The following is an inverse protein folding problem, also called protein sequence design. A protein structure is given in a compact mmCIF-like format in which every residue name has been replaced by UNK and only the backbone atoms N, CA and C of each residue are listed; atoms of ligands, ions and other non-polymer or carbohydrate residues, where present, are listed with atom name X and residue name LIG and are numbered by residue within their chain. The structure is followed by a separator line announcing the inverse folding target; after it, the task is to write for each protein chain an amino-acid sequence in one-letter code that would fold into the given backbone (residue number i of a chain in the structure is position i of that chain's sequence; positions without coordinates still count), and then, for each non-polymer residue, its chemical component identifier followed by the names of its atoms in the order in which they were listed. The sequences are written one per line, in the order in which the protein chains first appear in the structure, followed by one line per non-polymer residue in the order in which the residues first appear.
data_IF_359979623211
#
_entry.id   IF_359979623211
#
_cell.length_a   1.000
_cell.length_b   1.000
_cell.length_c   1.000
_cell.angle_alpha   90.00
_cell.angle_beta   90.00
_cell.angle_gamma   90.00
#
_symmetry.space_group_name_H-M   'P 1'
#
loop_
_entity.id
_entity.type
_entity.pdbx_description
1 polymer ?
#
# COMPACT_ATOMS: atom_id res chain seq x y z
N UNK A 1 6.97 8.61 17.43
CA UNK A 1 6.45 8.01 16.76
C UNK A 1 5.37 8.76 15.80
N UNK A 2 5.52 8.80 14.29
CA UNK A 2 4.80 9.89 13.75
C UNK A 2 3.75 8.43 12.72
N UNK A 3 2.17 8.93 12.52
CA UNK A 3 1.23 8.61 11.96
C UNK A 3 0.78 9.19 11.13
N UNK A 4 0.84 8.84 10.10
CA UNK A 4 -0.09 9.67 8.88
C UNK A 4 -1.26 9.37 8.02
N UNK A 5 -2.41 9.35 8.03
CA UNK A 5 -3.41 8.97 7.11
C UNK A 5 -3.84 9.66 5.81
N UNK A 6 -3.65 9.26 4.66
CA UNK A 6 -4.45 9.91 3.70
C UNK A 6 -5.48 8.98 3.16
N UNK A 7 -6.70 10.08 2.36
CA UNK A 7 -7.82 9.84 2.00
C UNK A 7 -8.45 10.17 1.06
N UNK A 8 -8.28 9.35 -0.45
CA UNK A 8 -8.98 9.92 -1.43
C UNK A 8 -10.69 9.26 -1.45
N UNK A 9 -11.66 9.88 -2.01
CA UNK A 9 -12.83 9.54 -2.42
C UNK A 9 -12.72 9.37 -3.74
N UNK A 10 -13.34 7.74 -4.26
CA UNK A 10 -14.10 7.55 -5.78
C UNK A 10 -14.76 7.43 -6.13
N UNK A 11 -15.59 7.58 -7.10
CA UNK A 11 -16.90 8.19 -7.60
C UNK A 11 -17.14 6.66 -8.40
N UNK A 12 -16.68 5.62 -8.04
CA UNK A 12 -16.49 3.82 -8.09
C UNK A 12 -16.64 2.88 -7.11
N UNK A 13 -17.80 2.24 -7.07
CA UNK A 13 -18.11 1.24 -6.04
C UNK A 13 -17.24 0.18 -5.63
N UNK A 14 -16.71 0.03 -4.62
CA UNK A 14 -16.07 -0.68 -3.21
C UNK A 14 -15.24 -1.93 -4.00
N UNK A 15 -16.31 -2.18 -4.51
CA UNK A 15 -15.82 -3.77 -5.00
C UNK A 15 -14.61 -3.80 -6.27
N UNK A 16 -15.23 -3.05 -7.41
CA UNK A 16 -14.04 -2.29 -8.32
C UNK A 16 -12.60 -1.99 -7.72
N UNK A 17 -12.76 -1.44 -6.76
CA UNK A 17 -11.57 -0.28 -5.96
C UNK A 17 -11.03 -1.60 -5.32
N UNK A 18 -11.64 -2.08 -4.65
CA UNK A 18 -10.98 -2.79 -3.99
C UNK A 18 -10.35 -3.60 -4.81
N UNK A 19 -11.43 -4.62 -5.66
CA UNK A 19 -10.88 -5.71 -6.54
C UNK A 19 -9.35 -5.27 -7.36
N UNK A 20 -9.62 -3.86 -7.73
CA UNK A 20 -8.13 -3.30 -8.41
C UNK A 20 -6.47 -2.95 -6.79
N UNK A 21 -7.23 -2.20 -6.01
CA UNK A 21 -5.95 -2.38 -5.42
C UNK A 21 -5.39 -3.46 -4.50
N UNK A 22 -6.06 -4.47 -4.30
CA UNK A 22 -5.93 -5.94 -3.61
C UNK A 22 -5.04 -6.56 -4.84
N UNK A 23 -4.74 -6.41 -6.07
CA UNK A 23 -4.10 -7.37 -6.76
C UNK A 23 -2.95 -6.12 -7.26
N UNK A 24 -1.99 -7.58 -6.52
CA UNK A 24 -0.43 -7.12 -6.63
C UNK A 24 -0.06 -6.62 -8.17
N UNK A 25 -0.35 -7.60 -9.15
CA UNK A 25 -0.34 -6.77 -10.29
C UNK A 25 -0.47 -5.29 -10.88
N UNK A 26 -1.34 -4.66 -10.10
CA UNK A 26 -1.64 -3.38 -10.58
C UNK A 26 -0.83 -2.17 -9.35
N UNK A 27 0.02 -2.87 -8.66
CA UNK A 27 0.93 -1.66 -7.83
C UNK A 27 1.98 -0.49 -8.62
N UNK A 28 2.28 -1.08 -9.74
CA UNK A 28 3.18 -1.00 -10.46
C UNK A 28 2.08 0.95 -11.05
N UNK A 29 1.59 1.03 -11.31
CA UNK A 29 0.39 1.35 -12.10
C UNK A 29 -0.38 2.93 -11.33
N UNK A 30 -0.24 2.54 -9.66
CA UNK A 30 -1.02 3.72 -9.03
C UNK A 30 -0.71 3.93 -8.05
N UNK A 31 0.74 2.94 -7.65
CA UNK A 31 1.94 3.77 -6.37
C UNK A 31 3.51 3.67 -7.61
N UNK A 32 3.07 4.92 -8.00
CA UNK A 32 4.28 4.91 -9.12
C UNK A 32 5.93 5.79 -8.59
N UNK A 33 5.46 6.40 -7.70
CA UNK A 33 7.06 6.92 -6.59
C UNK A 33 7.32 5.96 -6.38
N UNK A 34 6.87 4.84 -5.55
CA UNK A 34 7.34 4.06 -4.44
C UNK A 34 7.16 2.75 -5.41
N UNK A 35 6.22 1.90 -6.37
CA UNK A 35 6.64 0.90 -6.73
C UNK A 35 7.17 1.22 -8.28
N UNK A 36 8.10 0.84 -9.13
CA UNK A 36 8.66 0.91 -10.08
C UNK A 36 8.32 -0.06 -11.28
N UNK A 37 8.53 -1.54 -10.36
CA UNK A 37 8.54 -2.84 -10.91
C UNK A 37 8.17 -3.58 -9.76
N UNK A 38 7.74 -4.74 -9.96
CA UNK A 38 7.66 -5.91 -9.14
C UNK A 38 8.38 -7.00 -10.09
N UNK A 39 9.24 -7.73 -8.94
CA UNK A 39 9.66 -8.88 -8.70
C UNK A 39 9.74 -10.20 -8.47
N UNK A 40 9.47 -11.18 -9.11
CA UNK A 40 9.09 -12.31 -8.24
C UNK A 40 10.72 -13.24 -8.38
N UNK A 41 11.11 -13.54 -7.09
CA UNK A 41 12.78 -14.31 -7.14
C UNK A 41 11.80 -15.21 -5.74
N UNK A 42 12.17 -17.10 -5.98
CA UNK A 42 12.40 -18.07 -5.10
C UNK A 42 10.86 -18.09 -5.02
N UNK A 43 9.66 -17.49 -5.44
CA UNK A 43 7.74 -17.41 -5.03
C UNK A 43 8.18 -16.17 -4.20
N UNK A 44 9.00 -14.98 -4.22
CA UNK A 44 8.40 -14.13 -3.28
C UNK A 44 8.74 -13.58 -3.94
N UNK A 45 7.49 -11.72 -3.77
CA UNK A 45 7.48 -10.53 -4.18
C UNK A 45 8.33 -10.10 -3.69
N UNK A 46 9.05 -9.21 -4.57
CA UNK A 46 10.13 -7.28 -4.39
C UNK A 46 9.12 -6.20 -5.22
N UNK A 47 9.37 -5.65 -4.51
CA UNK A 47 9.29 -3.83 -5.13
C UNK A 47 10.54 -2.91 -5.09
N UNK A 48 10.33 -2.84 -6.62
CA UNK A 48 11.67 -2.11 -6.56
C UNK A 48 11.40 -0.44 -6.72
N UNK A 49 12.07 -0.01 -5.91
CA UNK A 49 12.22 1.44 -6.02
C UNK A 49 13.41 2.58 -5.81
N UNK A 50 13.23 3.58 -5.95
CA UNK A 50 14.66 4.28 -6.13
C UNK A 50 15.93 4.14 -5.23
N UNK A 51 15.07 3.59 -4.12
CA UNK A 51 16.27 3.38 -3.19
C UNK A 51 16.74 1.60 -2.88
N UNK A 52 16.26 1.04 -3.94
CA UNK A 52 16.70 -0.34 -3.62
C UNK A 52 15.76 -1.60 -3.77
N UNK A 53 15.01 -2.33 -3.87
CA UNK A 53 14.36 -3.48 -3.70
C UNK A 53 13.86 -3.91 -1.99
N UNK A 54 12.51 -4.11 -2.03
CA UNK A 54 11.75 -4.55 -0.80
C UNK A 54 11.18 -5.84 -0.60
N UNK A 55 10.93 -6.45 0.09
CA UNK A 55 9.73 -7.28 0.14
C UNK A 55 8.35 -6.94 0.05
N UNK A 56 7.48 -7.46 -0.47
CA UNK A 56 6.54 -6.96 -0.97
C UNK A 56 5.58 -7.63 -0.44
N UNK A 57 4.16 -7.77 0.08
CA UNK A 57 2.57 -8.84 0.55
C UNK A 57 1.80 -7.90 0.37
N UNK A 58 0.73 -8.64 0.01
CA UNK A 58 -0.85 -7.54 0.09
C UNK A 58 -1.32 -8.99 0.55
N UNK A 59 -1.88 -8.65 1.94
CA UNK A 59 -3.08 -9.28 3.07
C UNK A 59 -4.41 -8.64 2.73
N UNK A 60 -5.30 -9.12 2.11
CA UNK A 60 -6.49 -8.70 2.09
C UNK A 60 -7.94 -9.30 2.15
N UNK A 61 -8.88 -8.60 2.83
CA UNK A 61 -10.36 -9.20 3.10
C UNK A 61 -11.46 -8.01 2.27
N UNK A 62 -11.71 -8.81 1.41
CA UNK A 62 -13.01 -7.68 0.63
C UNK A 62 -14.04 -7.93 2.01
N UNK A 63 -14.93 -8.33 2.34
CA UNK A 63 -15.78 -7.80 2.98
C UNK A 63 -15.50 -7.29 4.09
N UNK A 64 -14.79 -7.16 4.71
CA UNK A 64 -14.09 -5.99 5.70
C UNK A 64 -13.34 -4.35 5.19
N UNK A 65 -12.87 -5.35 3.88
CA UNK A 65 -12.31 -3.92 2.77
C UNK A 65 -10.85 -3.48 3.08
N UNK A 66 -9.94 -4.14 3.99
CA UNK A 66 -8.86 -4.40 4.70
C UNK A 66 -7.87 -4.75 3.19
N UNK A 67 -7.09 -4.45 3.18
CA UNK A 67 -6.27 -4.45 2.43
C UNK A 67 -4.58 -3.55 3.33
N UNK A 68 -3.96 -4.67 3.73
CA UNK A 68 -3.17 -4.53 4.26
C UNK A 68 -1.47 -4.44 3.46
N UNK A 69 -1.07 -3.56 3.01
CA UNK A 69 0.67 -3.71 2.53
C UNK A 69 1.59 -3.82 3.20
N UNK A 70 2.24 -5.27 3.64
CA UNK A 70 3.33 -5.73 4.29
C UNK A 70 4.54 -5.59 3.42
N UNK A 71 5.58 -4.70 3.87
CA UNK A 71 6.66 -4.36 3.50
C UNK A 71 7.86 -4.48 4.40
N UNK A 72 9.19 -4.32 3.61
CA UNK A 72 10.31 -4.50 4.45
C UNK A 72 11.77 -5.19 3.75
N UNK A 73 13.07 -4.69 4.13
CA UNK A 73 14.30 -5.27 4.11
C UNK A 73 14.59 -6.61 3.84
N UNK A 74 13.88 -7.24 4.35
CA UNK A 74 13.65 -8.89 4.48
C UNK A 74 12.72 -9.11 5.45
N UNK A 75 12.25 -10.37 5.26
CA UNK A 75 10.79 -11.37 5.21
C UNK A 75 10.41 -10.91 6.90
N UNK A 76 11.98 -11.40 7.31
CA UNK A 76 11.62 -10.98 9.18
C UNK A 76 10.98 -9.32 9.58
N UNK A 77 11.65 -8.61 8.75
CA UNK A 77 11.22 -7.04 8.94
C UNK A 77 10.37 -6.11 8.26
N UNK A 78 9.04 -7.50 8.01
CA UNK A 78 8.15 -6.15 7.23
C UNK A 78 7.17 -6.00 8.72
N UNK A 79 7.13 -4.29 7.91
CA UNK A 79 6.09 -3.55 8.60
C UNK A 79 4.45 -3.50 7.80
N UNK A 80 3.62 -3.26 7.77
CA UNK A 80 2.13 -3.01 7.44
C UNK A 80 1.86 -1.77 7.40
N UNK A 81 1.64 -0.99 6.46
CA UNK A 81 0.95 0.13 5.90
C UNK A 81 -0.60 -0.36 5.95
N UNK A 82 -1.35 -0.55 6.66
CA UNK A 82 -2.83 -0.86 6.63
C UNK A 82 -3.61 -0.09 6.22
N UNK A 83 -4.03 -0.31 4.99
CA UNK A 83 -5.58 0.57 4.28
C UNK A 83 -6.53 0.13 4.00
N UNK A 84 -7.74 0.54 3.65
CA UNK A 84 -8.83 -0.18 3.56
C UNK A 84 -9.64 1.11 2.55
N UNK A 85 -10.71 0.07 1.96
CA UNK A 85 -11.81 0.50 0.73
C UNK A 85 -12.86 0.45 1.80
N UNK A 86 -13.44 1.44 2.00
CA UNK A 86 -14.54 1.45 2.51
C UNK A 86 -15.72 2.42 1.80
N UNK A 87 -17.28 1.62 2.04
CA UNK A 87 -18.28 2.33 1.17
C UNK A 87 -18.84 3.23 1.58
N UNK A 88 -19.04 4.44 0.79
CA UNK A 88 -19.94 5.97 0.63
C UNK A 88 -21.10 5.60 0.02
N UNK A 89 -22.49 6.97 0.38
CA UNK A 89 -23.36 6.82 0.01
C UNK A 89 -23.41 6.87 -1.86
N UNK A 90 -24.33 6.93 -2.80
CA UNK A 90 -24.34 7.16 -4.12
C UNK A 90 -23.29 6.14 -5.00
N UNK A 91 -23.09 5.39 -4.56
CA UNK A 91 -22.32 3.88 -5.38
C UNK A 91 -20.88 4.66 -5.41
N UNK A 92 -19.48 5.63 -4.64
CA UNK A 92 -19.01 6.11 -4.23
C UNK A 92 -17.69 5.06 -3.11
N UNK A 93 -16.46 5.11 -3.13
CA UNK A 93 -16.22 4.70 -1.93
C UNK A 93 -14.63 5.97 -1.68
N UNK A 94 -14.68 5.70 -0.37
CA UNK A 94 -13.30 5.93 -0.09
C UNK A 94 -12.03 5.35 0.21
N UNK A 95 -10.87 5.36 -0.41
CA UNK A 95 -9.50 4.44 -0.01
C UNK A 95 -8.94 5.35 1.11
N UNK A 96 -7.97 4.92 1.90
CA UNK A 96 -7.46 5.59 2.99
C UNK A 96 -6.09 4.22 3.15
N UNK A 97 -5.12 5.08 3.78
CA UNK A 97 -3.76 4.00 4.32
C UNK A 97 -3.41 4.98 5.15
N UNK A 98 -2.92 4.49 6.32
CA UNK A 98 -2.15 5.00 7.18
C UNK A 98 -0.08 4.53 7.17
N UNK A 99 0.53 5.82 6.77
CA UNK A 99 1.89 5.04 7.32
C UNK A 99 2.09 5.57 8.75
N UNK A 100 3.07 4.83 9.23
CA UNK A 100 3.58 4.72 10.25
C UNK A 100 5.22 4.72 10.81
N UNK A 101 5.83 5.70 11.14
CA UNK A 101 7.25 6.28 11.16
C UNK A 101 7.94 4.94 11.94
N UNK A 102 8.62 3.87 10.85
CA UNK A 102 9.24 2.93 11.50
C UNK A 102 10.61 3.13 12.62
N UNK A 103 11.66 2.83 13.04
CA UNK A 103 11.98 3.40 14.51
C UNK A 103 13.23 4.34 13.15
N UNK A 104 13.26 3.15 11.95
CA UNK A 104 14.80 3.47 11.48
C UNK A 104 14.52 4.61 10.34
N UNK A 105 13.16 5.16 10.27
CA UNK A 105 13.18 5.70 8.89
C UNK A 105 13.18 7.37 9.27
N UNK A 106 13.89 7.95 8.86
CA UNK A 106 14.09 9.71 9.04
C UNK A 106 12.67 10.09 8.89
N UNK A 107 12.78 11.70 9.22
CA UNK A 107 11.12 12.66 8.81
C UNK A 107 10.91 12.83 7.32
N UNK A 108 12.70 13.18 6.62
CA UNK A 108 12.06 13.13 5.46
C UNK A 108 11.60 12.04 4.48
N UNK A 109 12.50 10.84 4.69
CA UNK A 109 11.54 9.52 4.25
C UNK A 109 10.24 9.55 4.21
N UNK A 110 9.54 10.01 5.48
CA UNK A 110 8.77 9.40 6.37
C UNK A 110 7.24 10.44 5.47
N UNK A 111 7.66 11.51 5.24
CA UNK A 111 7.23 12.44 4.57
C UNK A 111 7.11 12.31 3.35
N UNK A 112 8.13 12.05 2.42
CA UNK A 112 8.10 11.38 1.30
C UNK A 112 7.23 10.37 0.91
N UNK A 113 7.45 9.12 1.85
CA UNK A 113 6.32 8.30 1.61
C UNK A 113 4.91 8.34 2.04
N UNK A 114 4.46 9.49 2.83
CA UNK A 114 3.30 9.36 2.89
C UNK A 114 2.47 10.58 1.64
N UNK A 115 3.47 11.34 0.60
CA UNK A 115 3.13 12.07 -0.41
C UNK A 115 3.08 11.16 -1.73
N UNK A 116 3.34 9.78 -1.48
CA UNK A 116 4.24 9.34 -3.05
C UNK A 116 2.98 8.44 -3.32
#
# INVERSE_FOLDING_TARGET
MQSKTATVVLSTPKEKVFAYLANIENMPKWSTEFCKQLKTIDGKTKVVTDKGELFFQIRADEKTGVIDLIIGPTEDQMNAIPSRVVDLPGGACAYLFTLFQAPNMSDEDFEHGYRS
#
